data_IF_177617598238
#
_entry.id   IF_177617598238
#
_cell.length_a   1.000
_cell.length_b   1.000
_cell.length_c   1.000
_cell.angle_alpha   90.00
_cell.angle_beta   90.00
_cell.angle_gamma   90.00
#
_symmetry.space_group_name_H-M   'P 1'
#
loop_
_entity.id
_entity.type
_entity.pdbx_description
1 polymer ?
#
# COMPACT_ATOMS: atom_id res chain seq x y z
N UNK A 1 22.05 -17.83 5.02
CA UNK A 1 20.47 -17.08 4.99
C UNK A 1 19.18 -17.52 5.10
N UNK A 2 18.44 -17.56 5.85
CA UNK A 2 17.28 -18.44 5.82
C UNK A 2 16.21 -17.33 4.59
N UNK A 3 15.20 -18.85 3.72
CA UNK A 3 14.73 -18.44 2.36
C UNK A 3 13.21 -18.10 3.39
N UNK A 4 12.74 -16.95 2.48
CA UNK A 4 11.28 -16.27 3.12
C UNK A 4 10.40 -16.76 2.77
N UNK A 5 10.24 -16.49 0.99
CA UNK A 5 9.34 -16.79 0.76
C UNK A 5 9.47 -18.89 0.02
N UNK A 6 8.44 -19.27 0.32
CA UNK A 6 8.34 -20.78 0.22
C UNK A 6 8.05 -20.86 -1.47
N UNK A 7 8.51 -22.29 -1.78
CA UNK A 7 8.02 -22.35 -3.48
C UNK A 7 6.55 -22.02 -3.99
N UNK A 8 5.71 -22.63 -2.53
CA UNK A 8 3.76 -22.12 -2.79
C UNK A 8 3.80 -20.43 -2.98
N UNK A 9 4.67 -19.77 -1.95
CA UNK A 9 4.67 -18.58 -2.16
C UNK A 9 5.19 -17.57 -3.22
N UNK A 10 6.28 -18.23 -4.18
CA UNK A 10 6.05 -18.15 -5.45
C UNK A 10 5.48 -18.54 -6.19
N UNK A 11 4.97 -19.29 -6.16
CA UNK A 11 3.77 -19.97 -7.24
C UNK A 11 2.69 -19.03 -6.90
N UNK A 12 2.39 -18.76 -5.69
CA UNK A 12 0.96 -17.44 -5.65
C UNK A 12 1.27 -16.14 -6.43
N UNK A 13 2.92 -15.71 -5.76
CA UNK A 13 3.26 -14.55 -6.24
C UNK A 13 3.03 -15.02 -8.31
N UNK A 14 3.37 -15.55 -8.56
CA UNK A 14 3.73 -15.84 -9.99
C UNK A 14 2.30 -15.82 -11.01
N UNK A 15 0.65 -16.50 -9.92
CA UNK A 15 0.11 -17.13 -10.56
C UNK A 15 -0.79 -15.46 -10.40
N UNK A 16 -1.07 -14.64 -9.06
CA UNK A 16 -1.62 -13.79 -8.54
C UNK A 16 -1.49 -12.39 -8.81
N UNK A 17 -0.05 -12.18 -8.92
CA UNK A 17 1.10 -10.82 -8.98
C UNK A 17 0.96 -10.39 -7.75
N UNK A 18 0.91 -10.79 -6.48
CA UNK A 18 0.91 -10.52 -5.24
C UNK A 18 1.37 -11.35 -4.20
N UNK A 19 2.04 -11.35 -2.86
CA UNK A 19 1.97 -12.42 -2.23
C UNK A 19 1.92 -11.79 -0.58
N UNK A 20 1.43 -12.47 -0.13
CA UNK A 20 1.35 -12.06 1.80
C UNK A 20 2.33 -12.47 2.83
N UNK A 21 3.41 -11.91 3.02
CA UNK A 21 4.06 -12.14 4.28
C UNK A 21 3.92 -11.81 5.79
N UNK A 22 3.33 -13.03 6.87
CA UNK A 22 2.83 -12.75 8.03
C UNK A 22 4.13 -12.52 8.30
N UNK A 23 3.75 -11.58 9.98
CA UNK A 23 4.84 -11.49 10.66
C UNK A 23 6.29 -11.19 9.70
N UNK A 24 6.11 -9.89 9.33
CA UNK A 24 7.38 -9.25 7.97
C UNK A 24 8.55 -8.65 9.28
N UNK A 25 8.04 -8.08 10.21
CA UNK A 25 8.48 -7.19 11.52
C UNK A 25 8.21 -7.34 12.78
N UNK A 26 8.76 -7.21 13.79
CA UNK A 26 8.62 -7.86 15.15
C UNK A 26 7.20 -6.99 15.19
N UNK A 27 6.60 -7.32 16.63
CA UNK A 27 5.41 -6.51 16.97
C UNK A 27 6.00 -5.18 17.49
N UNK A 28 6.97 -4.95 18.04
CA UNK A 28 7.83 -4.05 19.20
C UNK A 28 7.88 -2.73 18.05
N UNK A 29 8.45 -3.05 16.71
CA UNK A 29 8.77 -1.87 15.66
C UNK A 29 7.74 -1.29 14.78
N UNK A 30 6.43 -2.63 15.42
CA UNK A 30 4.57 -2.17 14.51
C UNK A 30 4.19 -1.06 15.56
N UNK A 31 4.25 -1.31 16.90
CA UNK A 31 4.36 -0.19 17.86
C UNK A 31 5.08 1.20 17.73
N UNK A 32 6.30 1.11 17.42
CA UNK A 32 6.60 2.18 16.97
C UNK A 32 6.42 3.08 16.35
N UNK A 33 6.08 2.45 15.53
CA UNK A 33 5.53 2.93 13.79
C UNK A 33 4.38 3.77 14.34
N UNK A 34 3.81 3.15 14.55
CA UNK A 34 2.14 3.41 15.19
C UNK A 34 2.30 4.95 15.69
N UNK A 35 3.24 4.60 17.15
CA UNK A 35 3.51 5.41 18.15
C UNK A 35 4.07 7.34 16.99
N UNK A 36 5.03 6.67 16.42
CA UNK A 36 5.38 7.71 15.56
C UNK A 36 4.40 8.79 14.43
N UNK A 37 3.26 7.93 13.96
CA UNK A 37 2.44 8.12 13.09
C UNK A 37 1.52 9.21 13.92
N UNK A 38 1.17 8.63 15.02
CA UNK A 38 0.03 9.41 16.56
C UNK A 38 0.47 11.01 17.03
N UNK A 39 1.94 10.47 16.84
CA UNK A 39 3.06 11.72 17.82
C UNK A 39 3.00 12.86 16.33
N UNK A 40 3.54 12.28 14.90
CA UNK A 40 3.35 13.77 13.87
C UNK A 40 2.09 13.84 13.66
N UNK A 41 1.48 13.28 13.97
CA UNK A 41 -0.26 14.39 13.67
C UNK A 41 -0.58 14.76 14.90
N UNK A 42 0.31 14.79 15.89
CA UNK A 42 -0.71 15.26 17.35
C UNK A 42 -1.54 14.81 17.96
N UNK A 43 -2.07 13.55 17.53
CA UNK A 43 -3.22 13.43 17.97
C UNK A 43 -3.63 12.04 18.86
N UNK A 44 -4.50 12.15 19.78
CA UNK A 44 -4.36 10.77 20.97
C UNK A 44 -5.13 9.59 20.32
N UNK A 45 -4.48 8.51 20.10
CA UNK A 45 -5.03 6.78 19.71
C UNK A 45 -6.09 6.70 20.31
N UNK A 46 -6.60 7.35 21.62
CA UNK A 46 -7.51 6.44 22.53
C UNK A 46 -8.61 7.73 22.21
N UNK A 47 -8.52 8.59 21.63
CA UNK A 47 -9.79 9.56 21.58
C UNK A 47 -10.08 9.53 20.03
N UNK A 48 -11.50 8.61 19.69
CA UNK A 48 -11.68 8.80 18.45
C UNK A 48 -12.03 9.98 17.66
N UNK A 49 -12.34 11.28 18.27
CA UNK A 49 -13.38 12.58 17.60
C UNK A 49 -11.30 12.83 17.29
N UNK A 50 -10.36 12.80 18.30
CA UNK A 50 -9.01 13.82 17.99
C UNK A 50 -8.32 12.90 16.59
N UNK A 51 -9.23 11.63 16.22
CA UNK A 51 -8.54 11.04 14.53
C UNK A 51 -9.34 12.11 13.55
N UNK A 52 -9.67 13.25 13.69
CA UNK A 52 -10.29 14.05 13.23
C UNK A 52 -10.43 15.35 12.94
N UNK A 53 -9.04 15.38 13.93
CA UNK A 53 -8.59 17.00 14.16
C UNK A 53 -8.34 18.25 13.08
N UNK A 54 -7.40 17.51 12.34
CA UNK A 54 -7.66 17.87 10.90
C UNK A 54 -8.57 18.00 9.74
N UNK A 55 -8.49 18.77 9.08
CA UNK A 55 -9.56 18.33 7.61
C UNK A 55 -8.27 17.67 6.74
N UNK A 56 -8.83 16.60 6.29
CA UNK A 56 -8.13 16.16 4.98
C UNK A 56 -7.55 16.82 4.36
N UNK A 57 -6.46 16.86 3.69
CA UNK A 57 -5.69 17.52 2.95
C UNK A 57 -6.40 16.98 1.40
N UNK A 58 -6.97 17.98 0.30
CA UNK A 58 -7.90 17.62 -0.71
C UNK A 58 -7.24 18.38 -1.64
N UNK A 59 -6.68 17.56 -3.11
CA UNK A 59 -6.13 18.56 -4.68
C UNK A 59 -4.68 18.64 -3.82
N UNK A 60 -4.08 19.52 -4.83
CA UNK A 60 -2.53 19.98 -4.79
C UNK A 60 -2.05 20.82 -3.51
N UNK A 61 -3.03 20.91 -2.63
CA UNK A 61 -2.91 21.92 -1.63
C UNK A 61 -1.62 21.37 -0.53
N UNK A 62 -1.26 21.88 0.57
CA UNK A 62 -0.30 21.29 1.95
C UNK A 62 -0.55 22.13 2.62
N UNK A 63 -1.69 22.16 3.29
CA UNK A 63 -2.73 22.80 4.32
C UNK A 63 -3.05 21.62 5.51
N UNK A 64 -3.09 20.13 5.54
CA UNK A 64 -3.25 19.91 6.61
C UNK A 64 -2.12 18.66 6.54
N UNK A 65 -1.35 17.72 7.97
CA UNK A 65 -0.72 17.07 7.71
C UNK A 65 -0.73 15.58 7.17
N UNK A 66 -2.66 15.20 6.59
CA UNK A 66 -2.66 13.81 6.47
C UNK A 66 -3.62 14.01 5.09
N UNK A 67 -3.66 13.73 4.02
CA UNK A 67 -4.38 13.49 3.01
C UNK A 67 -5.99 12.61 3.49
N UNK A 68 -6.61 13.10 2.34
CA UNK A 68 -8.11 12.19 2.06
C UNK A 68 -8.07 11.06 2.20
N UNK A 69 -6.37 10.48 1.02
CA UNK A 69 -6.24 8.91 1.18
C UNK A 69 -5.33 8.67 2.27
N UNK A 70 -5.44 9.37 3.19
CA UNK A 70 -4.45 8.81 4.58
C UNK A 70 -3.26 8.92 4.48
N UNK A 71 -2.58 9.87 3.53
CA UNK A 71 -1.17 10.03 3.56
C UNK A 71 -0.82 10.70 4.60
N UNK A 72 0.54 10.43 5.06
CA UNK A 72 1.00 10.85 6.28
C UNK A 72 2.32 11.76 5.77
N UNK A 73 2.91 12.25 5.82
CA UNK A 73 4.26 12.95 4.92
C UNK A 73 5.14 12.53 5.59
N UNK A 74 5.40 11.32 6.83
CA UNK A 74 6.82 11.45 7.83
C UNK A 74 7.53 10.50 6.88
N UNK A 75 8.33 11.09 5.83
CA UNK A 75 9.40 10.34 5.37
C UNK A 75 10.08 9.69 6.29
N UNK A 76 11.01 10.63 7.07
CA UNK A 76 12.13 10.35 7.39
C UNK A 76 12.27 9.80 8.71
N UNK A 77 11.42 9.22 9.32
CA UNK A 77 11.40 8.76 10.68
C UNK A 77 11.94 7.57 10.73
N UNK A 78 12.54 7.77 12.37
CA UNK A 78 13.35 6.17 12.37
C UNK A 78 12.78 5.10 12.58
N UNK A 79 11.24 5.03 12.66
CA UNK A 79 10.40 4.21 13.12
C UNK A 79 10.02 3.18 11.35
N UNK A 80 10.15 4.16 10.43
CA UNK A 80 9.80 3.76 8.80
C UNK A 80 10.54 3.03 8.36
N UNK A 81 12.13 3.84 8.60
CA UNK A 81 13.44 3.16 7.97
C UNK A 81 13.70 1.71 9.16
N UNK A 82 13.45 1.34 10.23
CA UNK A 82 13.87 0.55 11.04
C UNK A 82 12.91 -1.12 10.32
N UNK A 83 11.49 -0.59 10.13
CA UNK A 83 10.98 -1.46 9.17
C UNK A 83 11.23 -1.66 8.03
N UNK A 84 11.31 -0.54 6.73
CA UNK A 84 11.97 -0.98 5.61
C UNK A 84 13.29 -1.81 5.46
N UNK A 85 13.95 -1.42 6.32
CA UNK A 85 15.62 -2.00 6.21
C UNK A 85 15.38 -3.27 7.38
N UNK A 86 14.15 -3.98 7.50
CA UNK A 86 14.16 -5.41 8.64
C UNK A 86 14.85 -6.57 7.75
N UNK A 87 15.54 -7.17 8.02
CA UNK A 87 16.22 -8.45 7.24
C UNK A 87 15.28 -9.17 6.61
N UNK A 88 13.89 -9.81 7.55
CA UNK A 88 12.73 -10.13 6.30
C UNK A 88 12.25 -9.64 5.13
N UNK A 89 11.85 -8.63 5.35
CA UNK A 89 11.61 -7.31 4.28
C UNK A 89 12.56 -7.14 3.35
N UNK A 90 14.09 -7.04 3.54
CA UNK A 90 15.03 -6.95 2.42
C UNK A 90 15.34 -8.16 1.96
N UNK A 91 15.24 -9.37 2.51
CA UNK A 91 14.71 -10.73 1.99
C UNK A 91 13.89 -10.84 1.01
N UNK A 92 12.69 -10.20 1.26
CA UNK A 92 11.23 -10.93 -0.11
C UNK A 92 11.79 -10.16 -0.78
N UNK A 93 11.80 -8.78 -0.96
CA UNK A 93 12.12 -8.23 -2.22
C UNK A 93 13.33 -8.48 -2.82
N UNK A 94 14.75 -9.16 -2.28
CA UNK A 94 16.08 -9.68 -2.63
C UNK A 94 15.10 -11.11 -3.65
N UNK A 95 14.68 -11.86 -3.07
CA UNK A 95 14.00 -12.60 -3.51
C UNK A 95 12.97 -12.89 -4.65
N UNK A 96 11.83 -12.09 -4.57
CA UNK A 96 11.65 -11.18 -5.43
C UNK A 96 12.19 -10.65 -7.15
N UNK A 97 13.57 -9.81 -6.27
CA UNK A 97 13.58 -9.30 -7.88
C UNK A 97 14.83 -9.77 -8.23
N UNK A 98 15.02 -11.22 -7.56
CA UNK A 98 16.69 -12.16 -7.78
C UNK A 98 18.36 -11.71 -7.76
N UNK A 99 18.29 -10.69 -6.79
CA UNK A 99 18.80 -9.85 -6.42
C UNK A 99 19.35 -9.55 -5.21
N UNK A 100 20.50 -9.50 -4.33
CA UNK A 100 20.80 -8.74 -3.20
C UNK A 100 21.28 -7.01 -3.26
N UNK A 101 21.38 -6.50 -4.29
CA UNK A 101 21.92 -5.31 -5.12
C UNK A 101 20.10 -4.30 -4.62
N UNK A 102 19.92 -4.46 -3.78
CA UNK A 102 18.69 -3.52 -3.39
C UNK A 102 18.90 -1.86 -3.07
N UNK A 103 18.25 -0.57 -2.82
CA UNK A 103 17.77 0.30 -2.70
C UNK A 103 16.56 0.44 -1.84
N UNK A 104 16.47 1.03 -0.89
CA UNK A 104 15.50 1.08 -0.26
C UNK A 104 14.56 2.49 -0.64
N UNK A 105 13.33 2.43 -1.02
CA UNK A 105 13.22 3.12 -1.13
C UNK A 105 11.91 4.15 -0.14
N UNK A 106 12.46 5.57 -0.14
CA UNK A 106 11.88 6.61 0.45
C UNK A 106 10.20 6.49 0.18
N UNK A 107 9.28 6.37 0.94
CA UNK A 107 7.89 6.82 1.17
C UNK A 107 7.14 6.73 2.27
N UNK A 108 5.96 7.30 2.45
CA UNK A 108 5.37 7.31 3.18
C UNK A 108 4.75 6.47 4.49
N UNK A 109 3.67 6.85 5.69
CA UNK A 109 2.98 6.28 6.49
C UNK A 109 1.24 6.72 5.67
N UNK A 110 0.49 5.28 5.75
CA UNK A 110 -0.74 5.89 5.83
C UNK A 110 -1.69 5.87 7.31
N UNK A 111 -2.35 6.45 7.38
CA UNK A 111 -3.57 6.37 8.41
C UNK A 111 -4.99 6.53 8.08
N UNK A 112 -6.09 6.26 8.13
CA UNK A 112 -7.64 6.21 7.81
C UNK A 112 -8.08 6.08 8.96
N UNK A 113 -8.45 7.03 9.68
CA UNK A 113 -10.08 6.85 10.55
C UNK A 113 -11.28 6.34 9.77
N UNK A 114 -12.25 5.57 10.25
CA UNK A 114 -13.30 5.48 10.06
C UNK A 114 -14.05 6.47 9.48
N UNK A 115 -14.81 5.68 7.90
CA UNK A 115 -15.68 6.73 7.57
C UNK A 115 -17.37 6.79 8.53
N UNK A 116 -17.08 8.28 8.74
CA UNK A 116 -18.67 8.84 9.30
C UNK A 116 -19.30 9.92 8.67
N UNK A 117 -20.80 9.76 8.93
CA UNK A 117 -21.92 10.66 7.88
C UNK A 117 -21.51 12.40 8.45
N UNK A 118 -21.43 12.72 9.39
CA UNK A 118 -20.89 13.35 10.30
C UNK A 118 -19.27 14.37 9.76
N UNK A 119 -18.69 13.45 9.06
CA UNK A 119 -17.05 14.02 8.76
C UNK A 119 -17.19 13.15 7.32
N UNK A 120 -17.88 13.81 6.62
CA UNK A 120 -17.77 13.29 4.94
C UNK A 120 -17.02 13.73 4.29
N UNK A 121 -15.79 14.90 4.73
CA UNK A 121 -14.74 15.11 3.68
C UNK A 121 -13.75 13.92 4.10
N UNK A 122 -13.70 12.59 4.61
CA UNK A 122 -13.37 11.46 5.37
C UNK A 122 -13.85 10.68 4.54
N UNK A 123 -14.94 10.66 3.65
CA UNK A 123 -15.19 8.88 2.77
C UNK A 123 -14.90 9.18 1.54
N UNK A 124 -13.36 8.39 1.92
CA UNK A 124 -12.37 7.76 0.44
C UNK A 124 -12.75 7.08 0.53
N UNK A 125 -12.79 6.46 -0.60
CA UNK A 125 -13.12 4.79 -1.28
C UNK A 125 -11.83 4.27 -2.14
N UNK A 126 -11.28 5.39 -1.91
CA UNK A 126 -9.51 4.54 -3.06
C UNK A 126 -9.95 4.92 -4.15
N UNK A 127 -9.16 4.07 -5.08
CA UNK A 127 -9.44 3.99 -5.98
C UNK A 127 -8.16 2.76 -6.59
N UNK A 128 -8.38 2.04 -7.80
CA UNK A 128 -7.78 1.11 -8.50
C UNK A 128 -7.06 1.96 -9.27
N UNK A 129 -5.40 1.79 -9.39
CA UNK A 129 -4.78 2.22 -10.17
C UNK A 129 -3.25 1.78 -10.83
N UNK A 130 -2.78 2.23 -11.49
CA UNK A 130 -0.93 1.46 -11.58
C UNK A 130 -0.13 2.73 -11.86
N UNK A 131 0.78 2.27 -10.94
CA UNK A 131 1.60 3.38 -10.56
C UNK A 131 2.61 3.31 -11.54
N UNK A 132 2.65 2.70 -13.02
CA UNK A 132 3.50 2.78 -13.96
C UNK A 132 3.04 3.97 -15.04
N UNK A 133 3.31 4.02 -15.82
CA UNK A 133 2.59 4.11 -17.86
C UNK A 133 2.46 3.07 -17.89
N UNK A 134 0.87 2.66 -18.37
CA UNK A 134 0.81 1.27 -18.76
C UNK A 134 0.63 1.67 -20.45
N UNK A 135 1.05 3.28 -21.05
CA UNK A 135 1.02 3.12 -22.65
C UNK A 135 1.98 2.75 -22.97
N UNK A 136 3.65 2.40 -22.09
CA UNK A 136 4.77 1.90 -22.97
C UNK A 136 4.59 0.18 -22.69
N UNK A 137 5.20 -0.07 -23.10
CA UNK A 137 5.77 -1.71 -23.89
C UNK A 137 6.76 -1.96 -24.15
N UNK A 138 7.83 -2.81 -23.48
CA UNK A 138 7.10 -3.69 -22.55
C UNK A 138 6.88 -2.84 -21.11
N UNK A 139 5.78 -2.88 -20.16
CA UNK A 139 5.85 -2.17 -19.00
C UNK A 139 7.12 -3.17 -18.02
N UNK A 140 7.85 -1.64 -17.76
CA UNK A 140 9.01 -1.95 -16.68
C UNK A 140 8.40 -2.98 -15.44
N UNK A 141 9.53 -4.16 -15.51
CA UNK A 141 8.44 -4.82 -13.96
C UNK A 141 9.05 -3.71 -12.47
N UNK A 142 8.30 -3.39 -11.60
CA UNK A 142 8.11 -2.74 -10.33
C UNK A 142 7.19 -3.59 -9.56
N UNK A 143 7.99 -3.63 -7.99
CA UNK A 143 7.31 -4.23 -6.91
C UNK A 143 6.80 -3.33 -5.93
N UNK A 144 5.92 -2.81 -5.71
CA UNK A 144 5.89 -2.40 -4.47
C UNK A 144 5.39 -3.24 -3.46
N UNK A 145 5.10 -2.53 -1.75
CA UNK A 145 5.16 -3.33 -0.49
C UNK A 145 3.95 -2.51 0.23
N UNK A 146 3.00 -2.96 1.14
CA UNK A 146 2.32 -2.15 1.79
C UNK A 146 2.41 -3.19 3.08
N UNK A 147 3.38 -2.25 4.17
CA UNK A 147 2.79 -3.10 5.65
C UNK A 147 2.14 -2.48 6.30
N UNK A 148 1.05 -3.59 7.00
CA UNK A 148 0.17 -3.35 7.91
C UNK A 148 0.90 -3.34 9.23
N UNK A 149 0.41 -2.45 9.74
CA UNK A 149 0.77 -1.49 10.95
C UNK A 149 -0.13 -1.89 12.23
N UNK A 150 -1.25 -2.71 12.20
CA UNK A 150 -2.85 -2.68 13.01
C UNK A 150 -3.43 -3.53 12.04
N UNK A 151 -3.37 -4.77 12.76
CA UNK A 151 -5.02 -5.58 12.12
C UNK A 151 -5.79 -4.92 11.76
N UNK A 152 -5.53 -5.41 10.10
CA UNK A 152 -6.66 -4.54 9.10
C UNK A 152 -8.08 -5.27 8.73
N UNK A 153 -8.94 -5.75 8.93
CA UNK A 153 -9.81 -6.83 8.39
C UNK A 153 -10.00 -5.92 6.75
N UNK A 154 -10.57 -6.57 5.87
CA UNK A 154 -10.60 -6.33 4.64
C UNK A 154 -11.89 -5.25 4.13
N UNK A 155 -12.58 -4.79 4.85
CA UNK A 155 -13.52 -3.81 4.94
C UNK A 155 -12.80 -2.40 5.61
N UNK A 156 -11.62 -2.36 6.01
CA UNK A 156 -11.42 -1.68 6.98
C UNK A 156 -10.77 -0.62 6.37
N UNK A 157 -10.65 -0.39 4.57
CA UNK A 157 -10.23 0.43 3.01
C UNK A 157 -8.52 0.29 3.41
N UNK A 158 -7.98 -1.47 3.52
CA UNK A 158 -6.01 -1.47 2.69
C UNK A 158 -6.55 -1.75 1.69
N UNK A 159 -5.02 -2.52 1.48
CA UNK A 159 -4.64 -3.09 0.53
C UNK A 159 -5.87 -3.65 -0.54
N UNK A 160 -6.13 -3.44 -2.01
CA UNK A 160 -7.05 -3.83 -2.55
C UNK A 160 -6.18 -4.26 -3.89
N UNK A 161 -6.15 -5.51 -4.82
CA UNK A 161 -5.29 -5.70 -6.35
C UNK A 161 -6.27 -6.50 -6.81
N UNK A 162 -5.79 -6.94 -8.33
CA UNK A 162 -7.22 -7.47 -9.32
C UNK A 162 -6.13 -9.07 -9.31
N UNK A 163 -6.24 -9.98 -8.88
CA UNK A 163 -5.19 -11.16 -8.73
C UNK A 163 -5.26 -11.60 -10.10
N UNK A 164 -3.86 -11.91 -10.43
CA UNK A 164 -3.76 -12.43 -12.01
C UNK A 164 -3.64 -11.70 -13.42
N UNK A 165 -3.69 -10.21 -12.30
CA UNK A 165 -4.00 -9.11 -13.86
C UNK A 165 -3.00 -9.10 -14.83
N UNK A 166 -1.45 -8.85 -14.32
CA UNK A 166 -0.05 -9.23 -14.84
C UNK A 166 0.04 -10.02 -16.40
N UNK A 167 -1.24 -11.37 -15.90
CA UNK A 167 -0.70 -12.02 -16.82
C UNK A 167 -2.32 -12.11 -18.35
N UNK A 168 -3.05 -11.31 -17.52
CA UNK A 168 -4.07 -10.61 -18.88
C UNK A 168 -3.79 -9.47 -19.40
N UNK A 169 -2.89 -8.44 -18.98
CA UNK A 169 -2.65 -7.25 -19.09
C UNK A 169 -2.68 -6.79 -20.67
N UNK A 170 -1.74 -7.60 -21.21
CA UNK A 170 -1.68 -6.97 -22.72
C UNK A 170 -2.73 -7.58 -23.61
N UNK A 171 -3.37 -8.47 -23.49
CA UNK A 171 -4.86 -8.81 -24.07
C UNK A 171 -5.81 -8.00 -23.25
N UNK A 172 -6.22 -7.35 -22.23
CA UNK A 172 -6.75 -6.39 -22.07
C UNK A 172 -6.33 -5.27 -22.23
N UNK A 173 -5.38 -4.56 -22.75
CA UNK A 173 -5.07 -3.36 -23.09
C UNK A 173 -5.67 -3.46 -24.69
N UNK A 174 -5.60 -4.54 -25.56
CA UNK A 174 -6.24 -4.33 -26.79
C UNK A 174 -7.84 -3.87 -26.64
N UNK A 175 -8.59 -4.16 -25.70
CA UNK A 175 -10.30 -4.49 -25.77
C UNK A 175 -10.27 -2.77 -25.75
N UNK A 176 -9.35 -2.08 -24.90
CA UNK A 176 -9.53 -1.09 -24.22
C UNK A 176 -9.58 0.11 -25.73
N UNK A 177 -10.25 1.42 -25.03
CA UNK A 177 -10.08 2.42 -26.45
C UNK A 177 -8.57 2.85 -26.28
N UNK A 178 -8.30 3.81 -27.34
CA UNK A 178 -6.85 3.97 -28.02
C UNK A 178 -6.36 5.24 -26.97
N UNK A 179 -7.57 6.11 -26.06
CA UNK A 179 -7.16 7.24 -25.25
C UNK A 179 -7.72 6.46 -23.75
N UNK A 180 -7.52 5.56 -23.48
CA UNK A 180 -7.61 5.12 -22.24
C UNK A 180 -7.03 5.57 -21.09
N UNK A 181 -7.37 6.23 -20.23
CA UNK A 181 -6.30 6.40 -19.02
C UNK A 181 -5.33 5.66 -18.51
N UNK A 182 -4.06 5.75 -18.96
CA UNK A 182 -2.92 5.10 -18.53
C UNK A 182 -2.39 4.69 -17.16
N UNK A 183 -3.45 5.22 -15.76
CA UNK A 183 -3.20 5.70 -14.88
C UNK A 183 -4.67 4.43 -13.98
N UNK A 184 -5.71 4.85 -14.61
CA UNK A 184 -6.64 4.18 -13.90
C UNK A 184 -7.13 3.39 -14.71
N UNK A 185 -7.92 2.40 -14.64
CA UNK A 185 -8.62 0.84 -15.54
C UNK A 185 -9.55 1.12 -15.56
N UNK A 186 -10.29 0.66 -16.62
CA UNK A 186 -11.83 0.21 -16.93
C UNK A 186 -11.97 -1.23 -15.60
N UNK A 187 -12.20 -1.14 -14.55
CA UNK A 187 -13.03 -2.64 -13.68
C UNK A 187 -13.90 -3.40 -13.83
N UNK A 188 -15.12 -3.10 -15.54
CA UNK A 188 -15.84 -3.67 -15.82
C UNK A 188 -14.78 -5.32 -16.32
N UNK A 189 -15.81 -6.36 -15.46
CA UNK A 189 -15.60 -7.25 -15.56
C UNK A 189 -14.39 -8.00 -15.15
N UNK A 190 -13.50 -7.10 -14.34
CA UNK A 190 -12.77 -7.54 -13.00
C UNK A 190 -12.92 -7.93 -11.59
N UNK A 191 -12.33 -8.40 -10.67
CA UNK A 191 -12.93 -9.20 -9.75
C UNK A 191 -11.80 -7.86 -8.82
N UNK A 192 -11.97 -7.26 -8.36
CA UNK A 192 -11.46 -6.42 -7.17
C UNK A 192 -11.81 -6.98 -5.63
N UNK A 193 -10.13 -7.43 -5.08
CA UNK A 193 -9.51 -8.12 -4.02
C UNK A 193 -9.07 -7.17 -2.73
N UNK A 194 -10.36 -6.55 -2.01
CA UNK A 194 -9.29 -6.45 -0.61
C UNK A 194 -8.47 -7.54 0.23
N UNK A 195 -7.42 -7.48 0.37
CA UNK A 195 -6.33 -8.14 1.11
C UNK A 195 -6.34 -7.08 2.63
N UNK A 196 -6.77 -8.13 3.65
CA UNK A 196 -6.64 -8.05 5.00
C UNK A 196 -5.30 -8.23 5.44
N UNK A 197 -5.16 -7.55 6.79
CA UNK A 197 -3.75 -7.40 7.07
C UNK A 197 -3.62 -7.78 8.74
N UNK A 198 -3.19 -8.79 9.20
CA UNK A 198 -2.59 -9.74 10.67
C UNK A 198 -1.31 -9.96 10.87
#
# INVERSE_FOLDING_TARGET
>A
MSVVLSQDDLDFWEENGFVVIHNAVPDENLEVAVNAIWDFLDIDAHDPEDWYKYPPRIGGRNDSPISQAGMVEIYQHQALWDNRQYPKVYRAFSEIWETDRLWVSLDRANMKPPTRPDKPEWDNRGMIHWDVDTSKTPIAFGVQGVLYLTDTAENQGGFQCIPGFHKQFYNWVKTQPADRNFHSPDLTDLEVKPIAGQ
#
